data_IF_791161193351
#
_entry.id   IF_791161193351
#
_cell.length_a   1.000
_cell.length_b   1.000
_cell.length_c   1.000
_cell.angle_alpha   90.00
_cell.angle_beta   90.00
_cell.angle_gamma   90.00
#
_symmetry.space_group_name_H-M   'P 1'
#
loop_
_entity.id
_entity.type
_entity.pdbx_description
1 polymer ?
#
# COMPACT_ATOMS: atom_id res chain seq x y z
N UNK A 1 15.16 24.29 -51.13
CA UNK A 1 14.39 23.80 -49.70
C UNK A 1 13.28 24.57 -49.56
N UNK A 2 12.32 24.27 -49.84
CA UNK A 2 10.91 25.10 -49.29
C UNK A 2 10.91 25.82 -47.86
N UNK A 3 11.17 27.35 -47.62
CA UNK A 3 10.82 27.84 -46.58
C UNK A 3 10.14 26.87 -45.36
N UNK A 4 9.04 26.01 -45.40
CA UNK A 4 8.07 25.66 -44.55
C UNK A 4 8.52 24.10 -44.46
N UNK A 5 9.80 23.81 -45.65
CA UNK A 5 10.27 22.75 -45.45
C UNK A 5 11.67 22.79 -44.65
N UNK A 6 12.32 23.90 -44.36
CA UNK A 6 12.87 24.29 -43.58
C UNK A 6 12.60 24.42 -41.71
N UNK A 7 11.52 25.02 -41.84
CA UNK A 7 10.87 24.89 -40.43
C UNK A 7 10.43 23.19 -40.51
N UNK A 8 9.99 22.78 -40.78
CA UNK A 8 9.73 21.21 -40.52
C UNK A 8 10.68 20.46 -40.06
N UNK A 9 11.74 20.55 -41.02
CA UNK A 9 13.14 19.79 -40.32
C UNK A 9 14.03 20.99 -39.03
N UNK A 10 13.61 21.78 -38.61
CA UNK A 10 14.22 21.93 -37.32
C UNK A 10 13.02 21.85 -36.58
N UNK A 11 11.76 21.60 -36.37
CA UNK A 11 10.64 21.28 -35.59
C UNK A 11 11.01 19.47 -34.96
N UNK A 12 11.14 18.72 -35.92
CA UNK A 12 11.90 17.44 -36.27
C UNK A 12 12.87 17.25 -35.25
N UNK A 13 13.69 17.97 -35.11
CA UNK A 13 15.28 17.80 -34.79
C UNK A 13 15.36 18.26 -33.30
N UNK A 14 14.20 18.85 -33.11
CA UNK A 14 13.80 19.26 -31.55
C UNK A 14 12.84 18.09 -30.76
N UNK A 15 11.69 18.03 -31.59
CA UNK A 15 11.17 17.04 -31.18
C UNK A 15 10.91 15.97 -31.12
N UNK A 16 11.86 14.75 -31.82
CA UNK A 16 12.04 13.65 -31.63
C UNK A 16 12.83 13.03 -30.93
N UNK A 17 14.48 14.24 -30.51
CA UNK A 17 15.03 13.34 -29.47
C UNK A 17 14.36 14.38 -27.81
N UNK A 18 13.53 14.92 -28.02
CA UNK A 18 12.59 15.33 -26.71
C UNK A 18 11.65 14.26 -26.76
N UNK A 19 11.34 13.87 -27.22
CA UNK A 19 10.09 12.39 -27.19
C UNK A 19 10.82 11.10 -27.01
N UNK A 20 11.73 10.99 -27.78
CA UNK A 20 12.53 9.64 -27.46
C UNK A 20 13.44 9.91 -26.05
N UNK A 21 13.34 10.35 -25.71
CA UNK A 21 14.11 10.67 -24.11
C UNK A 21 12.85 10.69 -23.39
N UNK A 22 11.96 11.23 -23.60
CA UNK A 22 10.17 11.25 -22.77
C UNK A 22 9.87 10.00 -22.70
N UNK A 23 10.10 9.25 -24.21
CA UNK A 23 9.77 7.64 -23.89
C UNK A 23 10.23 6.80 -23.24
N UNK A 24 12.03 7.18 -23.17
CA UNK A 24 13.15 5.76 -22.47
C UNK A 24 12.45 6.17 -21.27
N UNK A 25 12.55 7.72 -20.57
CA UNK A 25 12.22 7.68 -18.94
C UNK A 25 11.13 7.18 -18.80
N UNK A 26 9.49 7.61 -19.62
CA UNK A 26 8.21 7.20 -18.74
C UNK A 26 7.72 6.17 -19.01
N UNK A 27 7.84 5.57 -20.37
CA UNK A 27 6.86 4.07 -20.63
C UNK A 27 7.69 3.14 -19.64
N UNK A 28 8.66 3.00 -19.18
CA UNK A 28 9.09 1.88 -17.95
C UNK A 28 8.62 1.85 -17.23
N UNK A 29 7.79 3.09 -16.48
CA UNK A 29 6.94 3.58 -15.51
C UNK A 29 5.73 3.01 -15.98
N UNK A 30 5.23 3.07 -17.19
CA UNK A 30 3.82 2.99 -17.40
C UNK A 30 3.53 1.36 -17.21
N UNK A 31 4.80 0.81 -17.63
CA UNK A 31 4.74 -0.90 -17.66
C UNK A 31 4.42 -1.42 -16.40
N UNK A 32 4.81 -1.01 -15.36
CA UNK A 32 4.39 -1.16 -13.78
C UNK A 32 3.08 -1.23 -13.10
N UNK A 33 2.29 -2.57 -13.19
CA UNK A 33 1.22 -2.18 -12.12
C UNK A 33 1.22 -1.58 -11.22
N UNK A 34 2.02 -1.15 -9.94
CA UNK A 34 1.58 0.02 -8.78
C UNK A 34 1.95 1.42 -9.74
N UNK A 35 2.22 1.78 -10.82
CA UNK A 35 2.10 2.52 -11.42
C UNK A 35 0.04 3.44 -11.35
N UNK A 36 -0.19 2.19 -12.05
CA UNK A 36 -2.07 2.40 -12.15
C UNK A 36 -2.29 1.95 -10.89
N UNK A 37 -2.10 1.32 -9.84
CA UNK A 37 -2.67 0.83 -8.35
C UNK A 37 -2.43 2.37 -7.80
N UNK A 38 -1.60 3.18 -7.97
CA UNK A 38 -1.18 4.05 -7.07
C UNK A 38 -1.94 5.80 -7.57
N UNK A 39 -2.52 5.52 -8.36
CA UNK A 39 -3.68 6.32 -9.03
C UNK A 39 -5.20 5.94 -8.31
N UNK A 40 -5.23 4.83 -7.70
CA UNK A 40 -6.44 4.09 -6.99
C UNK A 40 -6.37 4.27 -5.36
N UNK A 41 -5.24 4.89 -5.33
CA UNK A 41 -4.78 4.23 -3.88
C UNK A 41 -5.40 5.98 -2.96
N UNK A 42 -6.08 4.98 -1.58
CA UNK A 42 -6.43 5.65 -0.69
C UNK A 42 -5.91 6.93 0.05
N UNK A 43 -4.78 6.69 -0.05
CA UNK A 43 -3.66 7.96 0.63
C UNK A 43 -2.18 7.50 0.47
N UNK A 44 -1.70 7.97 1.50
CA UNK A 44 -0.07 7.25 1.83
C UNK A 44 -0.34 6.40 2.37
N UNK A 45 0.54 5.39 2.66
CA UNK A 45 0.88 4.57 3.70
C UNK A 45 1.55 5.01 4.87
N UNK A 46 1.73 4.47 6.07
CA UNK A 46 1.89 4.99 7.47
C UNK A 46 3.59 4.97 6.84
N UNK A 47 4.15 5.84 7.78
CA UNK A 47 5.74 6.38 7.98
C UNK A 47 6.73 5.12 8.20
N UNK A 48 6.18 3.97 9.08
CA UNK A 48 6.56 2.85 9.30
C UNK A 48 6.53 1.70 7.97
N UNK A 49 5.48 2.03 7.44
CA UNK A 49 5.31 1.33 5.59
C UNK A 49 5.56 1.98 4.56
N UNK A 50 6.33 3.04 4.78
CA UNK A 50 6.87 4.00 3.26
C UNK A 50 7.62 3.47 2.05
N UNK A 51 8.29 2.25 2.75
CA UNK A 51 9.44 1.50 2.37
C UNK A 51 8.15 0.54 1.08
N UNK A 52 6.98 0.57 1.20
CA UNK A 52 6.13 -0.80 0.27
C UNK A 52 5.57 0.15 -0.18
N UNK A 53 5.07 1.12 -0.60
CA UNK A 53 4.52 1.83 -1.33
C UNK A 53 4.21 1.77 -2.86
N UNK A 54 5.15 0.83 -3.36
CA UNK A 54 5.21 0.50 -4.76
C UNK A 54 5.22 -0.90 -4.90
N UNK A 55 4.67 -1.26 -3.84
CA UNK A 55 4.21 -2.74 -3.67
C UNK A 55 3.17 -3.13 -3.18
N UNK A 56 2.06 -2.96 -3.73
CA UNK A 56 0.27 -3.16 -3.08
C UNK A 56 0.59 -4.72 -2.65
N UNK A 57 1.25 -6.12 -3.45
CA UNK A 57 0.83 -6.94 -2.95
C UNK A 57 1.48 -7.57 -1.76
N UNK A 58 2.70 -6.34 -1.38
CA UNK A 58 2.71 -6.79 0.06
C UNK A 58 1.76 -6.87 1.25
N UNK A 59 0.60 -6.17 1.21
CA UNK A 59 -0.61 -6.23 2.37
C UNK A 59 -1.74 -6.72 0.97
N UNK A 60 -2.08 -6.42 -0.26
CA UNK A 60 -3.43 -7.00 -0.89
C UNK A 60 -3.04 -8.04 -2.04
N UNK A 61 -4.52 -8.98 -1.79
CA UNK A 61 -4.34 -10.15 -2.37
C UNK A 61 -5.32 -9.54 -3.71
N UNK A 62 -5.69 -10.15 -5.08
CA UNK A 62 -6.18 -9.51 -6.01
C UNK A 62 -7.76 -9.68 -6.02
N UNK A 63 -8.78 -8.62 -5.80
CA UNK A 63 -10.22 -8.48 -5.32
C UNK A 63 -10.30 -9.27 -4.08
N UNK A 64 -9.97 -9.81 -3.17
CA UNK A 64 -10.07 -10.25 -1.73
C UNK A 64 -9.56 -8.70 -0.90
N UNK A 65 -8.66 -8.03 -1.29
CA UNK A 65 -8.06 -6.46 -0.24
C UNK A 65 -6.88 -7.39 0.65
N UNK A 66 -6.97 -6.40 1.61
CA UNK A 66 -6.17 -7.11 2.49
C UNK A 66 -6.39 -8.55 3.09
N UNK A 67 -5.44 -8.87 3.24
CA UNK A 67 -5.47 -10.42 4.23
C UNK A 67 -4.22 -10.64 5.42
N UNK A 68 -5.16 -10.67 6.17
CA UNK A 68 -3.94 -11.19 8.01
C UNK A 68 -2.81 -11.46 7.73
N UNK A 69 -2.63 -12.67 6.55
CA UNK A 69 -1.44 -13.29 6.31
C UNK A 69 -0.73 -12.51 6.10
N UNK A 70 -0.14 -11.62 5.13
CA UNK A 70 0.29 -11.04 5.19
C UNK A 70 1.03 -9.99 6.14
N UNK A 71 0.06 -9.34 7.06
CA UNK A 71 1.01 -8.62 8.40
C UNK A 71 1.96 -9.70 9.20
N UNK A 72 1.22 -10.98 9.35
CA UNK A 72 1.89 -11.77 10.66
C UNK A 72 3.11 -12.26 9.06
N UNK A 73 3.01 -12.46 8.11
CA UNK A 73 4.65 -12.57 7.48
C UNK A 73 6.11 -11.78 8.01
N UNK A 74 5.83 -10.82 8.32
CA UNK A 74 6.25 -10.14 8.68
C UNK A 74 6.98 -9.68 10.49
N UNK A 75 5.64 -9.92 10.86
CA UNK A 75 5.04 -9.47 12.12
C UNK A 75 5.11 -10.45 13.15
N UNK A 76 5.26 -11.99 12.69
CA UNK A 76 4.20 -13.42 13.40
C UNK A 76 5.82 -13.42 14.92
N UNK A 77 7.11 -13.11 14.62
CA UNK A 77 7.90 -13.05 15.30
C UNK A 77 8.35 -12.00 16.32
N UNK A 78 7.68 -10.68 15.87
CA UNK A 78 7.90 -9.51 16.64
C UNK A 78 7.25 -9.75 18.17
N UNK A 79 8.32 -10.21 19.08
CA UNK A 79 8.00 -9.71 20.62
C UNK A 79 7.53 -9.40 21.15
N UNK A 80 8.17 -7.95 20.51
CA UNK A 80 8.07 -6.19 20.97
C UNK A 80 6.33 -6.19 21.28
N UNK A 81 5.91 -6.79 19.87
CA UNK A 81 4.01 -6.40 19.77
C UNK A 81 3.50 -7.89 20.28
N UNK A 82 3.95 -9.02 20.69
CA UNK A 82 2.77 -9.94 21.27
C UNK A 82 2.92 -10.14 22.47
N UNK A 83 4.40 -9.97 23.02
CA UNK A 83 4.72 -10.27 24.56
C UNK A 83 4.70 -9.28 25.57
N UNK A 84 4.18 -7.68 25.05
CA UNK A 84 3.97 -6.89 25.88
C UNK A 84 3.05 -7.00 27.00
N UNK A 85 3.22 -6.64 28.39
CA UNK A 85 1.67 -6.56 29.22
C UNK A 85 0.19 -6.22 28.30
N UNK A 86 0.49 -4.86 28.12
CA UNK A 86 -0.30 -3.95 27.52
C UNK A 86 -0.64 -4.98 26.16
N UNK A 87 0.32 -5.85 25.54
CA UNK A 87 -0.48 -6.87 24.35
C UNK A 87 -0.27 -8.03 24.83
N UNK A 88 -1.06 -8.72 25.87
CA UNK A 88 -1.12 -9.93 26.02
C UNK A 88 -2.98 -10.18 25.17
N UNK A 89 -3.32 -8.80 25.09
CA UNK A 89 -4.39 -8.59 24.85
C UNK A 89 -4.70 -9.27 22.75
N UNK A 90 -3.26 -9.13 22.00
CA UNK A 90 -3.03 -9.64 21.05
C UNK A 90 -2.98 -10.96 21.04
N UNK A 91 -2.28 -11.52 22.10
CA UNK A 91 -2.24 -13.41 21.90
C UNK A 91 -4.19 -13.92 22.37
N UNK A 92 -4.83 -13.33 22.90
CA UNK A 92 -6.33 -13.68 23.03
C UNK A 92 -7.37 -13.58 22.03
N UNK A 93 -6.44 -12.43 21.27
CA UNK A 93 -7.62 -12.22 19.87
C UNK A 93 -6.82 -12.63 18.38
N UNK A 94 -5.79 -13.58 18.62
CA UNK A 94 -5.28 -13.43 17.75
C UNK A 94 -5.59 -14.67 16.45
N UNK A 95 -6.31 -15.45 17.11
CA UNK A 95 -7.50 -16.14 16.49
C UNK A 95 -8.81 -15.73 15.52
N UNK A 96 -8.76 -14.22 16.02
CA UNK A 96 -10.06 -12.96 15.19
C UNK A 96 -9.38 -12.66 13.61
N UNK A 97 -8.17 -12.67 13.65
CA UNK A 97 -7.88 -12.44 12.08
C UNK A 97 -8.14 -11.35 11.84
N UNK A 98 -8.13 -9.78 12.68
CA UNK A 98 -8.60 -9.11 11.93
C UNK A 98 -7.40 -7.59 12.37
N UNK A 99 -6.22 -7.74 11.95
CA UNK A 99 -5.47 -6.59 12.09
C UNK A 99 -6.10 -5.53 11.83
N UNK A 100 -6.26 -5.20 10.89
CA UNK A 100 -6.93 -4.07 9.93
C UNK A 100 -8.03 -3.26 10.78
N UNK A 101 -8.63 -4.00 11.62
CA UNK A 101 -10.14 -3.04 12.21
C UNK A 101 -9.12 -2.46 13.43
N UNK A 102 -7.54 -2.65 13.84
CA UNK A 102 -7.09 -1.81 14.40
C UNK A 102 -5.68 -1.06 14.14
N UNK A 103 -4.96 -1.64 13.10
CA UNK A 103 -4.22 -1.22 12.29
C UNK A 103 -4.81 -1.11 11.20
N UNK A 104 -5.46 0.41 10.73
CA UNK A 104 -5.74 1.21 9.79
C UNK A 104 -4.50 1.41 8.90
N UNK A 105 -4.30 1.16 7.68
CA UNK A 105 -3.59 2.05 6.71
C UNK A 105 -3.79 2.75 5.75
N UNK A 106 -3.18 3.89 5.15
CA UNK A 106 -3.42 5.02 4.05
C UNK A 106 -4.12 6.15 5.31
N UNK A 107 -4.18 6.21 6.56
CA UNK A 107 -4.81 6.83 7.04
C UNK A 107 -3.56 8.39 7.33
N UNK A 108 -3.45 9.03 6.22
CA UNK A 108 -3.15 9.71 5.82
C UNK A 108 -1.53 9.84 6.05
N UNK A 109 -0.53 8.93 6.30
CA UNK A 109 0.17 8.29 6.47
C UNK A 109 1.18 8.80 7.65
N UNK A 110 -0.38 8.54 8.96
CA UNK A 110 0.09 8.45 10.15
C UNK A 110 0.20 7.30 10.58
N UNK A 111 0.05 6.88 11.91
CA UNK A 111 0.50 5.53 12.52
C UNK A 111 -0.73 4.89 12.33
N UNK A 112 -0.29 3.57 12.14
CA UNK A 112 -1.38 2.70 12.00
C UNK A 112 -2.15 2.49 13.13
N UNK A 113 -2.35 2.83 14.22
CA UNK A 113 -3.24 3.05 15.37
C UNK A 113 -4.27 3.68 15.20
N UNK A 114 -5.25 3.05 14.83
CA UNK A 114 -6.73 3.39 14.78
C UNK A 114 -7.43 2.77 14.98
N UNK A 115 -8.31 2.85 16.18
CA UNK A 115 -9.56 1.49 16.64
C UNK A 115 -10.30 1.75 16.38
N UNK A 116 -10.84 0.55 15.34
CA UNK A 116 -12.48 0.52 15.13
C UNK A 116 -13.35 -0.42 16.70
N UNK A 117 -13.90 0.80 17.28
CA UNK A 117 -14.76 0.19 18.80
C UNK A 117 -15.60 -0.38 18.72
N UNK A 118 -16.42 -0.18 17.20
CA UNK A 118 -17.42 -1.46 16.61
C UNK A 118 -16.69 -2.82 16.91
N UNK A 119 -15.97 -3.04 15.90
CA UNK A 119 -14.86 -4.33 15.27
C UNK A 119 -14.60 -4.65 17.23
N UNK A 120 -14.37 -4.11 17.96
CA UNK A 120 -13.20 -4.71 19.14
C UNK A 120 -14.57 -5.32 19.55
N UNK A 121 -15.82 -4.64 20.13
CA UNK A 121 -16.99 -5.21 20.60
C UNK A 121 -17.34 -6.47 19.92
N UNK A 122 -17.38 -6.48 18.40
CA UNK A 122 -17.84 -8.42 18.18
C UNK A 122 -16.82 -8.81 18.75
N UNK A 123 -15.40 -8.51 18.07
CA UNK A 123 -14.45 -9.64 18.57
C UNK A 123 -14.87 -10.06 20.36
N UNK A 124 -15.01 -8.85 20.66
CA UNK A 124 -15.23 -9.50 22.83
C UNK A 124 -16.66 -10.60 22.83
N UNK A 125 -17.83 -9.76 21.95
CA UNK A 125 -18.76 -11.07 22.45
C UNK A 125 -18.13 -12.07 21.80
N UNK A 126 -18.39 -12.19 20.78
CA UNK A 126 -17.89 -13.61 19.93
C UNK A 126 -16.62 -14.52 20.91
N UNK A 127 -16.27 -13.87 21.89
CA UNK A 127 -15.04 -14.49 22.86
C UNK A 127 -15.81 -14.62 23.88
N UNK A 128 -16.74 -14.14 24.63
CA UNK A 128 -17.85 -14.33 25.33
C UNK A 128 -18.56 -15.56 25.31
N UNK A 129 -18.61 -15.20 23.91
CA UNK A 129 -19.82 -16.72 23.26
C UNK A 129 -18.77 -18.24 23.17
N UNK A 130 -17.56 -18.28 23.29
CA UNK A 130 -17.10 -18.93 23.15
C UNK A 130 -16.45 -19.93 24.47
N UNK A 131 -16.23 -18.94 25.89
CA UNK A 131 -16.02 -19.87 26.56
C UNK A 131 -17.28 -20.10 27.51
#
# INVERSE_FOLDING_TARGET
MSRKGKILAALLAVLAPVSAVALWTYLPQMQRAATWQNMASPGPLSSAHAFLKEDCAACHTPVKGVEDATCVACHANETVLVQRQPTAFHADIAGSNNCVACHKEHDAGRSLRGMDHAALTDIIVRWLDRA
#
